data_IF_815852714658
#
_entry.id   IF_815852714658
#
_cell.length_a   1.000
_cell.length_b   1.000
_cell.length_c   1.000
_cell.angle_alpha   90.00
_cell.angle_beta   90.00
_cell.angle_gamma   90.00
#
_symmetry.space_group_name_H-M   'P 1'
#
loop_
_entity.id
_entity.type
_entity.pdbx_description
1 polymer ?
#
# COMPACT_ATOMS: atom_id res chain seq x y z
N UNK A 1 11.95 0.64 -13.39
CA UNK A 1 11.07 0.70 -12.66
C UNK A 1 9.72 -0.52 -13.28
N UNK A 2 9.41 -1.43 -12.34
CA UNK A 2 8.31 -2.27 -12.60
C UNK A 2 7.36 -2.02 -12.98
N UNK A 3 6.42 -2.08 -13.71
CA UNK A 3 5.10 -1.41 -13.53
C UNK A 3 3.74 -2.22 -13.46
N UNK A 4 3.13 -2.08 -12.18
CA UNK A 4 2.16 -2.77 -11.59
C UNK A 4 1.20 -3.54 -12.33
N UNK A 5 0.83 -3.01 -13.62
CA UNK A 5 -0.10 -3.34 -14.58
C UNK A 5 0.45 -4.45 -15.56
N UNK A 6 1.42 -4.70 -14.96
CA UNK A 6 2.54 -6.25 -15.90
C UNK A 6 2.07 -7.21 -14.60
N UNK A 7 1.43 -6.75 -13.88
CA UNK A 7 1.40 -7.74 -12.66
C UNK A 7 -0.02 -7.96 -12.31
N UNK A 8 -1.00 -7.35 -13.23
CA UNK A 8 -2.28 -7.14 -13.58
C UNK A 8 -3.15 -6.47 -12.61
N UNK A 9 -2.36 -4.90 -11.67
CA UNK A 9 -3.38 -4.61 -11.70
C UNK A 9 -3.99 -3.36 -12.89
N UNK A 10 -5.36 -3.33 -12.28
CA UNK A 10 -6.85 -3.10 -13.34
C UNK A 10 -6.49 -0.94 -13.59
N UNK A 11 -6.66 -0.57 -11.90
CA UNK A 11 -6.40 0.70 -11.56
C UNK A 11 -7.95 1.52 -12.14
N UNK A 12 -9.30 0.78 -11.69
CA UNK A 12 -10.35 1.43 -11.65
C UNK A 12 -11.11 1.88 -10.36
N UNK A 13 -10.45 2.13 -9.59
CA UNK A 13 -10.55 2.26 -8.02
C UNK A 13 -11.56 1.13 -7.41
N UNK A 14 -12.41 -0.02 -8.08
CA UNK A 14 -12.84 -0.82 -7.99
C UNK A 14 -12.36 -1.97 -7.71
N UNK A 15 -11.59 -2.80 -8.44
CA UNK A 15 -10.71 -3.86 -8.06
C UNK A 15 -10.00 -3.74 -7.47
N UNK A 16 -9.40 -5.14 -6.54
CA UNK A 16 -8.74 -4.93 -5.32
C UNK A 16 -7.31 -4.95 -6.47
N UNK A 17 -6.32 -3.92 -6.17
CA UNK A 17 -4.90 -3.89 -6.78
C UNK A 17 -3.80 -5.04 -5.94
N UNK A 18 -4.48 -5.19 -4.80
CA UNK A 18 -3.22 -5.51 -3.93
C UNK A 18 -2.38 -6.45 -4.10
N UNK A 19 -2.28 -7.71 -4.94
CA UNK A 19 -2.03 -8.91 -5.14
C UNK A 19 -1.11 -8.40 -5.86
N UNK A 20 -1.65 -7.61 -7.32
CA UNK A 20 -0.67 -7.18 -8.66
C UNK A 20 0.39 -6.06 -8.01
N UNK A 21 -0.16 -5.15 -7.06
CA UNK A 21 0.99 -4.24 -6.71
C UNK A 21 1.99 -4.79 -5.36
N UNK A 22 1.74 -5.79 -4.60
CA UNK A 22 2.99 -6.49 -3.67
C UNK A 22 3.59 -7.56 -4.85
N UNK A 23 2.90 -8.38 -5.58
CA UNK A 23 4.03 -8.49 -6.62
C UNK A 23 4.94 -7.85 -7.49
N UNK A 24 4.58 -7.01 -7.42
CA UNK A 24 5.56 -5.57 -8.33
C UNK A 24 6.59 -5.52 -7.12
N UNK A 25 6.05 -5.28 -5.99
CA UNK A 25 7.22 -4.99 -4.79
C UNK A 25 8.19 -5.95 -4.58
N UNK A 26 7.55 -7.42 -4.44
CA UNK A 26 8.49 -8.70 -3.85
C UNK A 26 9.11 -9.18 -5.01
N UNK A 27 9.52 -8.80 -6.39
CA UNK A 27 10.36 -8.85 -7.30
C UNK A 27 11.78 -8.03 -6.85
N UNK A 28 11.26 -6.94 -6.13
CA UNK A 28 12.64 -6.02 -5.97
C UNK A 28 12.07 -4.59 -6.65
N UNK A 29 13.05 -3.56 -5.88
CA UNK A 29 13.65 -2.62 -6.35
C UNK A 29 12.22 -1.38 -6.49
N UNK A 30 12.25 -0.38 -7.28
CA UNK A 30 11.62 0.28 -7.90
C UNK A 30 10.33 -0.28 -8.56
N UNK A 31 8.92 0.14 -8.01
CA UNK A 31 7.77 -0.26 -8.19
C UNK A 31 6.68 1.02 -8.84
N UNK A 32 6.74 1.15 -10.43
CA UNK A 32 5.96 2.45 -11.20
C UNK A 32 4.49 1.86 -11.13
N UNK A 33 3.99 3.37 -10.58
CA UNK A 33 2.15 3.51 -10.31
C UNK A 33 1.87 4.11 -11.50
N UNK A 34 1.69 3.60 -12.72
CA UNK A 34 0.91 4.85 -13.62
C UNK A 34 -0.40 5.88 -13.29
N UNK A 35 -0.89 6.08 -14.14
CA UNK A 35 -2.20 6.85 -14.08
C UNK A 35 -2.89 6.17 -13.53
N UNK A 36 -4.30 6.30 -13.14
CA UNK A 36 -5.28 5.21 -12.59
C UNK A 36 -5.59 5.66 -11.11
N UNK A 37 -6.66 4.59 -10.77
CA UNK A 37 -7.36 4.62 -9.26
C UNK A 37 -6.73 3.31 -9.03
N UNK A 38 -5.87 2.86 -7.86
CA UNK A 38 -5.39 1.72 -7.65
C UNK A 38 -6.41 1.15 -6.16
N UNK A 39 -7.23 0.69 -5.92
CA UNK A 39 -7.73 0.40 -4.47
C UNK A 39 -6.69 -1.02 -3.65
N UNK A 40 -6.50 -0.94 -2.44
CA UNK A 40 -5.36 -1.81 -2.06
C UNK A 40 -5.59 -1.99 -0.49
N UNK A 41 -5.33 -2.96 -0.12
CA UNK A 41 -4.91 -3.29 1.69
C UNK A 41 -3.67 -3.44 1.37
N UNK A 42 -2.44 -3.63 2.49
CA UNK A 42 -1.48 -3.25 3.05
C UNK A 42 -1.05 -3.68 1.99
N UNK A 43 0.32 -2.79 1.80
CA UNK A 43 1.47 -3.67 1.40
C UNK A 43 3.22 -3.41 1.74
N UNK A 44 3.88 -4.48 1.45
CA UNK A 44 4.52 -4.25 2.60
C UNK A 44 5.66 -4.15 1.66
N UNK A 45 6.97 -2.82 1.76
CA UNK A 45 8.27 -1.98 0.91
C UNK A 45 9.15 -3.81 1.37
N UNK A 46 10.09 -3.92 0.41
CA UNK A 46 11.49 -3.86 0.63
C UNK A 46 12.59 -3.44 0.28
N UNK A 47 13.25 -3.50 0.83
CA UNK A 47 14.98 -2.72 1.13
C UNK A 47 15.45 -2.63 -0.67
N UNK A 48 16.00 -1.68 -0.71
CA UNK A 48 16.25 -1.21 -2.03
C UNK A 48 15.54 -0.87 -3.44
N UNK A 49 14.11 -0.57 -3.03
CA UNK A 49 13.48 -0.34 -3.66
C UNK A 49 12.04 0.85 -3.34
N UNK A 50 10.53 0.50 -3.37
CA UNK A 50 9.83 1.37 -3.24
C UNK A 50 8.95 1.92 -4.26
N UNK A 51 8.50 3.24 -4.03
CA UNK A 51 7.04 3.33 -4.87
C UNK A 51 7.29 4.68 -5.61
N UNK A 52 7.32 4.99 -7.37
CA UNK A 52 7.03 5.99 -7.92
C UNK A 52 5.44 6.10 -8.17
N UNK A 53 4.77 7.23 -7.97
CA UNK A 53 4.04 7.58 -8.55
C UNK A 53 3.42 8.33 -9.25
N UNK A 54 3.25 7.83 -10.45
CA UNK A 54 3.19 8.69 -11.74
C UNK A 54 2.15 10.30 -11.47
N UNK A 55 1.93 11.40 -12.42
CA UNK A 55 1.13 12.12 -12.38
C UNK A 55 -0.17 11.41 -12.24
N UNK A 56 -1.27 11.95 -11.86
CA UNK A 56 -2.96 11.14 -11.89
C UNK A 56 -2.76 9.64 -11.02
N UNK A 57 -1.61 9.11 -10.65
CA UNK A 57 -1.72 7.89 -9.73
C UNK A 57 -2.79 8.37 -8.72
N UNK A 58 -3.71 7.56 -8.33
CA UNK A 58 -4.17 7.56 -6.96
C UNK A 58 -4.04 5.91 -6.52
N UNK A 59 -2.96 5.76 -5.25
CA UNK A 59 -3.43 4.21 -4.29
C UNK A 59 -4.13 4.93 -3.12
N UNK A 60 -5.55 4.19 -3.93
CA UNK A 60 -6.53 4.22 -2.52
C UNK A 60 -7.04 3.12 -1.79
N UNK A 61 -6.81 3.42 -0.10
CA UNK A 61 -7.55 2.28 0.80
C UNK A 61 -8.60 1.35 0.23
N UNK A 62 -8.45 0.36 0.88
CA UNK A 62 -9.55 -0.73 0.97
C UNK A 62 -10.51 0.29 1.62
N UNK A 63 -11.89 -0.40 1.65
CA UNK A 63 -12.99 -0.39 3.06
C UNK A 63 -13.01 -1.20 3.77
N UNK A 64 -12.42 -2.49 3.19
CA UNK A 64 -12.57 -3.75 4.32
C UNK A 64 -11.71 -3.99 4.96
N UNK A 65 -11.67 -4.02 5.92
CA UNK A 65 -10.26 -4.46 7.48
C UNK A 65 -9.51 -5.80 7.37
N UNK A 66 -10.22 -6.36 6.26
CA UNK A 66 -9.84 -8.36 6.05
C UNK A 66 -8.62 -7.77 5.07
N UNK A 67 -8.16 -6.68 4.12
CA UNK A 67 -7.47 -6.36 3.64
C UNK A 67 -5.99 -5.90 3.64
N UNK A 68 -6.15 -5.57 5.21
CA UNK A 68 -5.25 -5.41 6.11
C UNK A 68 -4.50 -5.79 6.91
N UNK A 69 -3.39 -5.52 7.11
CA UNK A 69 -2.30 -6.73 7.88
C UNK A 69 -3.17 -6.70 9.55
N UNK A 70 -2.77 -8.13 10.13
CA UNK A 70 -3.66 -8.75 10.92
C UNK A 70 -2.54 -7.61 12.23
N UNK A 71 -3.46 -6.93 13.57
CA UNK A 71 -2.19 -6.33 14.51
C UNK A 71 -1.32 -7.06 15.10
N UNK A 72 -0.99 -8.68 15.00
CA UNK A 72 0.07 -9.07 15.57
C UNK A 72 1.12 -9.61 14.26
N UNK A 73 0.53 -8.61 13.04
CA UNK A 73 1.83 -9.09 11.67
C UNK A 73 3.19 -8.92 11.99
N UNK A 74 3.43 -7.97 13.19
CA UNK A 74 5.12 -8.15 13.62
C UNK A 74 5.06 -7.70 15.11
N UNK A 75 6.51 -7.99 15.64
CA UNK A 75 6.39 -7.54 17.43
C UNK A 75 6.55 -5.76 17.06
N UNK A 76 6.92 -5.22 16.80
CA UNK A 76 6.93 -3.76 16.66
C UNK A 76 5.74 -3.07 16.25
N UNK A 77 4.80 -3.89 15.86
CA UNK A 77 3.19 -3.49 15.77
C UNK A 77 2.20 -3.55 16.75
N UNK A 78 2.73 -2.40 17.75
CA UNK A 78 1.95 -2.61 19.11
C UNK A 78 0.73 -1.58 19.59
N UNK A 79 -0.18 -2.40 19.33
CA UNK A 79 -1.79 -1.83 19.47
C UNK A 79 -1.84 -1.00 20.80
N UNK A 80 -2.29 0.57 20.55
CA UNK A 80 -3.04 0.19 21.94
C UNK A 80 -4.08 0.27 22.01
N UNK A 81 -4.57 -0.56 22.50
CA UNK A 81 -6.12 -1.32 23.01
C UNK A 81 -6.98 -0.32 23.18
N UNK A 82 -6.26 0.79 24.34
CA UNK A 82 -7.11 1.92 25.18
C UNK A 82 -7.69 2.73 24.21
N UNK A 83 -6.93 3.38 22.95
CA UNK A 83 -7.60 4.29 22.50
C UNK A 83 -8.39 3.83 21.14
N UNK A 84 -8.94 2.42 21.23
CA UNK A 84 -9.84 2.08 19.77
C UNK A 84 -9.16 1.95 18.59
N UNK A 85 -7.98 1.92 18.58
CA UNK A 85 -7.39 1.85 17.33
C UNK A 85 -7.09 0.21 16.47
N UNK A 86 -6.82 0.20 15.38
CA UNK A 86 -6.33 -1.15 15.02
C UNK A 86 -4.74 -0.71 14.75
N UNK A 87 -4.18 -1.84 14.09
CA UNK A 87 -2.54 -1.72 13.99
C UNK A 87 -2.84 -2.01 12.52
N UNK A 88 -3.89 -1.85 11.85
CA UNK A 88 -3.75 -1.56 10.10
C UNK A 88 -2.76 -0.66 9.32
N UNK A 89 -2.06 -0.66 8.51
CA UNK A 89 -1.21 -0.13 7.42
C UNK A 89 -1.49 0.01 6.65
N UNK A 90 -1.67 0.78 5.63
CA UNK A 90 -2.01 1.03 3.98
C UNK A 90 -0.65 0.72 3.85
N UNK A 91 0.52 1.18 4.03
CA UNK A 91 2.27 0.89 3.46
C UNK A 91 2.99 0.57 4.98
N UNK A 92 3.51 -0.71 5.05
CA UNK A 92 4.75 -0.97 5.95
C UNK A 92 5.90 -1.26 5.34
N UNK A 93 7.06 -0.93 6.36
CA UNK A 93 8.53 -1.65 5.81
C UNK A 93 8.97 -1.73 7.31
N UNK A 94 8.83 -3.30 7.26
CA UNK A 94 9.49 -3.42 8.73
C UNK A 94 10.92 -4.10 8.78
N UNK A 95 12.22 -3.78 8.95
CA UNK A 95 13.25 -4.20 9.43
C UNK A 95 13.74 -3.76 7.79
N UNK A 96 13.48 -3.01 7.08
CA UNK A 96 13.95 -2.54 5.74
C UNK A 96 14.93 -1.77 5.58
N UNK A 97 15.50 -1.27 4.20
CA UNK A 97 15.82 0.19 4.39
C UNK A 97 16.13 0.19 2.85
N UNK A 98 17.17 1.53 2.77
CA UNK A 98 17.57 2.59 1.39
C UNK A 98 15.91 2.25 0.61
N UNK A 99 14.33 2.66 1.34
CA UNK A 99 13.32 2.97 0.50
C UNK A 99 13.29 4.34 0.01
N UNK A 100 12.16 4.48 -1.06
CA UNK A 100 11.73 5.49 -1.40
C UNK A 100 10.78 5.56 -2.23
N UNK A 101 9.39 6.57 -1.76
CA UNK A 101 8.13 6.37 -2.21
C UNK A 101 8.39 7.88 -2.54
N UNK A 102 8.44 8.18 -4.23
CA UNK A 102 8.10 9.28 -4.82
C UNK A 102 7.07 9.54 -5.59
N UNK A 103 7.25 10.83 -6.69
CA UNK A 103 6.30 10.85 -7.75
C UNK A 103 5.84 12.17 -7.30
N UNK A 104 4.79 12.14 -8.48
CA UNK A 104 3.49 13.23 -8.16
C UNK A 104 1.98 12.68 -7.99
N UNK A 105 1.87 11.20 -7.61
CA UNK A 105 0.71 11.08 -7.31
C UNK A 105 -0.29 11.07 -5.90
N UNK A 106 -0.78 10.55 -5.98
CA UNK A 106 -1.54 10.76 -4.21
C UNK A 106 -1.76 9.21 -3.62
N UNK A 107 -1.52 9.16 -2.52
CA UNK A 107 -1.89 8.09 -1.29
C UNK A 107 -3.31 8.53 -0.87
N UNK A 108 -4.18 8.27 -1.18
CA UNK A 108 -5.58 8.59 -0.42
C UNK A 108 -6.14 7.42 0.28
N UNK A 109 -6.03 7.96 1.72
CA UNK A 109 -5.83 7.14 3.40
C UNK A 109 -7.22 6.83 3.44
N UNK A 110 -8.48 7.22 2.57
CA UNK A 110 -10.22 7.17 2.61
C UNK A 110 -10.66 7.12 4.39
N UNK A 111 -9.97 7.74 5.28
CA UNK A 111 -9.95 8.05 6.94
C UNK A 111 -11.04 8.07 7.07
N UNK A 112 -12.19 9.08 6.35
CA UNK A 112 -13.74 8.69 6.79
C UNK A 112 -14.48 7.53 7.09
N UNK A 113 -13.64 6.53 6.07
CA UNK A 113 -14.61 5.12 6.47
C UNK A 113 -14.19 4.50 7.86
N UNK A 114 -12.99 4.75 8.38
CA UNK A 114 -11.67 4.33 9.66
C UNK A 114 -12.67 5.05 10.73
N UNK A 115 -12.54 6.69 10.44
CA UNK A 115 -12.86 7.53 11.51
C UNK A 115 -13.92 8.14 11.59
N UNK A 116 -14.71 7.25 13.06
CA UNK A 116 -16.22 8.23 13.18
C UNK A 116 -16.43 9.61 14.24
#
# INVERSE_FOLDING_TARGET
MRNIRDYGAVGDGAALDTRAIQNAIDDGGMVYIPDGIYRTGTLYLKSNGGLHLAPGAVLLASHDREDYNTDDFCPQNDVFTSEHVTGAHLITAIEQENITIEGHGKIEGEGHFWMN
#
